data_IF_237778482446
#
_entry.id   IF_237778482446
#
_cell.length_a   1.000
_cell.length_b   1.000
_cell.length_c   1.000
_cell.angle_alpha   90.00
_cell.angle_beta   90.00
_cell.angle_gamma   90.00
#
_symmetry.space_group_name_H-M   'P 1'
#
loop_
_entity.id
_entity.type
_entity.pdbx_description
1 polymer ?
#
# COMPACT_ATOMS: atom_id res chain seq x y z
N UNK A 1 -4.96 -24.56 -9.99
CA UNK A 1 -5.67 -23.31 -10.97
C UNK A 1 -5.30 -21.74 -10.08
N UNK A 2 -4.37 -21.54 -10.86
CA UNK A 2 -4.48 -19.52 -10.19
C UNK A 2 -3.06 -19.32 -9.30
N UNK A 3 -1.66 -19.80 -9.89
CA UNK A 3 -0.38 -19.65 -9.74
C UNK A 3 -0.03 -18.22 -10.80
N UNK A 4 -0.44 -18.59 -11.54
CA UNK A 4 0.22 -17.79 -12.63
C UNK A 4 -0.76 -15.74 -12.98
N UNK A 5 -1.64 -15.59 -11.95
CA UNK A 5 -2.84 -14.64 -12.20
C UNK A 5 -1.77 -13.06 -12.48
N UNK A 6 -0.56 -12.88 -11.97
CA UNK A 6 -0.04 -12.02 -11.79
C UNK A 6 1.07 -12.12 -12.46
N UNK A 7 1.83 -13.26 -13.15
CA UNK A 7 2.32 -13.65 -13.85
C UNK A 7 2.61 -12.61 -15.37
N UNK A 8 3.74 -11.77 -15.59
CA UNK A 8 3.81 -10.74 -17.19
C UNK A 8 2.89 -9.89 -16.52
N UNK A 9 2.82 -9.47 -15.34
CA UNK A 9 1.76 -8.06 -15.14
C UNK A 9 2.72 -7.02 -14.27
N UNK A 10 2.65 -6.25 -14.37
CA UNK A 10 3.44 -5.30 -14.17
C UNK A 10 2.72 -4.67 -12.53
N UNK A 11 3.85 -4.60 -11.56
CA UNK A 11 3.04 -3.96 -10.18
C UNK A 11 3.77 -2.81 -9.42
N UNK A 12 3.32 -1.84 -9.26
CA UNK A 12 4.13 -0.30 -8.63
C UNK A 12 3.41 -0.25 -6.78
N UNK A 13 5.00 -0.65 -5.92
CA UNK A 13 4.40 -0.58 -4.70
C UNK A 13 5.38 0.78 -4.35
N UNK A 14 4.29 1.26 -3.52
CA UNK A 14 4.99 2.66 -3.16
C UNK A 14 5.14 2.53 -1.99
N UNK A 15 6.42 2.92 -1.15
CA UNK A 15 6.96 2.68 -0.06
C UNK A 15 7.45 1.41 -0.01
N UNK A 16 8.29 0.79 -1.36
CA UNK A 16 8.43 -0.64 -1.42
C UNK A 16 9.88 -0.98 -0.70
N UNK A 17 10.71 -0.23 -0.20
CA UNK A 17 11.74 -0.38 0.27
C UNK A 17 12.10 -0.38 1.89
N UNK A 18 10.72 -0.41 2.67
CA UNK A 18 10.23 -0.73 4.53
C UNK A 18 9.23 -1.95 4.70
N UNK A 19 9.49 -2.27 5.30
CA UNK A 19 8.59 -2.87 5.92
C UNK A 19 7.09 -3.84 5.35
N UNK A 20 6.39 -3.60 5.44
CA UNK A 20 5.19 -4.63 4.32
C UNK A 20 5.33 -3.93 2.86
N UNK A 21 5.81 -2.77 2.39
CA UNK A 21 5.98 -2.66 1.33
C UNK A 21 6.94 -3.81 0.56
N UNK A 22 8.50 -3.85 0.86
CA UNK A 22 9.05 -4.63 1.02
C UNK A 22 8.70 -6.61 1.04
N UNK A 23 7.61 -6.54 1.95
CA UNK A 23 7.48 -7.68 1.97
C UNK A 23 6.53 -8.16 0.66
N UNK A 24 5.84 -7.14 0.41
CA UNK A 24 4.84 -7.10 -0.82
C UNK A 24 5.45 -7.10 -1.74
N UNK A 25 6.71 -6.57 -2.15
CA UNK A 25 7.45 -6.39 -3.61
C UNK A 25 8.12 -8.06 -3.73
N UNK A 26 8.45 -8.46 -2.63
CA UNK A 26 9.44 -9.86 -2.75
C UNK A 26 7.83 -11.20 -3.17
N UNK A 27 6.80 -11.13 -2.18
CA UNK A 27 5.43 -12.00 -3.22
C UNK A 27 5.26 -11.68 -4.04
N UNK A 28 5.29 -10.04 -4.63
CA UNK A 28 4.75 -9.95 -5.80
C UNK A 28 5.60 -10.37 -7.11
N UNK A 29 6.77 -10.15 -6.54
CA UNK A 29 7.85 -10.65 -7.83
C UNK A 29 7.88 -12.45 -7.57
N UNK A 30 7.55 -13.02 -6.03
CA UNK A 30 7.51 -14.33 -6.23
C UNK A 30 6.29 -15.41 -7.34
N UNK A 31 4.90 -14.33 -7.55
CA UNK A 31 4.09 -14.36 -8.38
C UNK A 31 4.03 -14.21 -9.28
N UNK A 32 5.53 -13.73 -9.97
CA UNK A 32 5.72 -13.47 -11.30
C UNK A 32 5.63 -11.88 -11.88
N UNK A 33 5.26 -11.64 -11.39
CA UNK A 33 5.64 -10.14 -11.42
C UNK A 33 6.29 -9.40 -11.93
N UNK A 34 6.64 -8.16 -12.47
CA UNK A 34 7.30 -7.26 -12.73
C UNK A 34 7.10 -6.14 -11.77
N UNK A 35 8.16 -5.84 -11.09
CA UNK A 35 7.96 -4.87 -9.85
C UNK A 35 8.50 -3.77 -9.65
N UNK A 36 7.79 -2.58 -9.65
CA UNK A 36 8.44 -1.19 -9.24
C UNK A 36 8.21 -0.86 -7.61
N UNK A 37 9.49 -0.15 -7.16
CA UNK A 37 9.46 -0.25 -6.05
C UNK A 37 10.27 1.67 -5.83
N UNK A 38 8.23 2.41 -5.57
CA UNK A 38 8.60 3.86 -5.12
C UNK A 38 9.02 3.74 -3.89
N UNK A 39 10.40 4.80 -3.84
CA UNK A 39 10.73 5.30 -2.25
C UNK A 39 10.84 6.54 -2.34
N UNK A 40 11.49 7.30 -1.08
CA UNK A 40 11.80 8.66 -0.60
C UNK A 40 12.74 8.59 0.12
N UNK A 41 13.74 7.78 0.65
CA UNK A 41 14.69 8.53 1.48
C UNK A 41 15.60 7.19 1.89
N UNK A 42 15.00 5.97 1.35
CA UNK A 42 15.83 4.44 1.16
C UNK A 42 16.33 3.89 0.12
N UNK A 43 17.23 4.91 -0.55
CA UNK A 43 18.32 4.27 -1.82
C UNK A 43 18.23 2.99 -1.40
N UNK A 44 19.71 2.80 -0.92
CA UNK A 44 20.29 1.95 -0.62
C UNK A 44 19.33 0.33 -0.15
N UNK A 45 18.51 0.57 0.53
CA UNK A 45 17.46 -0.32 0.74
C UNK A 45 16.83 -1.00 -0.45
N UNK A 46 16.37 0.19 -1.16
CA UNK A 46 15.49 0.01 -2.27
C UNK A 46 16.35 -0.75 -3.70
N UNK A 47 17.97 -0.23 -3.46
CA UNK A 47 18.59 -0.85 -4.11
C UNK A 47 18.81 -2.48 -3.97
N UNK A 48 18.70 -2.47 -3.18
CA UNK A 48 19.22 -3.74 -2.56
C UNK A 48 18.04 -4.76 -2.69
N UNK A 49 17.10 -4.16 -2.20
CA UNK A 49 15.79 -5.28 -2.50
C UNK A 49 15.62 -4.87 -4.40
N UNK A 50 15.76 -4.59 -5.00
CA UNK A 50 15.99 -4.58 -6.05
C UNK A 50 17.11 -5.82 -6.84
N UNK A 51 18.51 -5.56 -6.32
CA UNK A 51 19.07 -6.66 -6.78
C UNK A 51 18.22 -8.29 -5.75
N UNK A 52 17.84 -8.22 -5.00
CA UNK A 52 17.30 -9.59 -4.43
C UNK A 52 16.12 -9.92 -5.42
N UNK A 53 15.18 -9.31 -5.64
CA UNK A 53 14.61 -9.25 -6.59
C UNK A 53 14.68 -9.57 -8.41
N UNK A 54 15.68 -9.05 -8.41
CA UNK A 54 16.51 -9.75 -10.04
C UNK A 54 16.85 -11.03 -9.89
N UNK A 55 17.71 -11.51 -8.35
CA UNK A 55 17.98 -12.99 -8.69
C UNK A 55 17.17 -13.72 -8.90
N UNK A 56 16.06 -13.68 -8.56
CA UNK A 56 14.48 -13.96 -8.86
C UNK A 56 14.28 -14.03 -10.72
N UNK A 57 14.94 -13.70 -11.02
CA UNK A 57 14.47 -12.96 -12.63
C UNK A 57 13.60 -12.48 -13.11
N UNK A 58 13.04 -11.57 -12.43
CA UNK A 58 12.08 -10.94 -12.26
C UNK A 58 12.40 -9.55 -13.00
N UNK A 59 11.98 -8.77 -13.82
CA UNK A 59 12.23 -7.33 -14.18
C UNK A 59 11.88 -6.18 -12.64
N UNK A 60 12.62 -6.07 -12.40
CA UNK A 60 12.37 -4.36 -11.43
C UNK A 60 13.23 -3.22 -11.52
N UNK A 61 12.27 -2.54 -10.86
CA UNK A 61 12.80 -1.11 -10.81
C UNK A 61 12.60 -0.50 -9.80
N UNK A 62 14.07 0.23 -8.81
CA UNK A 62 13.64 1.54 -7.85
C UNK A 62 13.61 2.92 -8.61
N UNK A 63 12.43 3.94 -7.99
CA UNK A 63 12.49 4.91 -8.51
C UNK A 63 11.92 5.85 -7.29
N UNK A 64 12.86 6.78 -6.69
CA UNK A 64 12.92 8.14 -5.82
C UNK A 64 11.73 8.60 -6.34
N UNK A 65 10.79 9.11 -5.28
CA UNK A 65 9.51 9.71 -5.24
C UNK A 65 9.18 10.51 -4.18
N UNK A 66 9.48 11.98 -3.58
CA UNK A 66 8.53 12.73 -2.69
C UNK A 66 6.81 12.86 -2.64
N UNK A 67 6.51 11.65 -2.50
CA UNK A 67 4.87 11.61 -2.76
C UNK A 67 4.18 12.87 -1.93
N UNK A 68 5.18 13.40 -1.19
CA UNK A 68 4.01 15.10 -0.48
C UNK A 68 4.11 15.98 -1.62
N UNK A 69 4.56 15.90 -2.65
CA UNK A 69 4.68 16.55 -3.95
C UNK A 69 3.59 16.53 -4.80
N UNK A 70 2.62 17.42 -4.85
CA UNK A 70 1.47 17.29 -6.07
C UNK A 70 1.94 16.53 -7.27
N UNK A 71 2.87 16.89 -8.10
CA UNK A 71 3.34 16.12 -9.52
C UNK A 71 4.05 15.11 -9.32
N UNK A 72 5.07 14.06 -8.04
CA UNK A 72 5.24 13.44 -7.76
C UNK A 72 4.79 11.78 -8.14
N UNK A 73 3.89 11.68 -7.56
CA UNK A 73 2.99 10.20 -8.11
C UNK A 73 2.32 10.46 -9.25
N UNK A 74 2.25 11.37 -10.02
CA UNK A 74 1.85 11.15 -11.86
C UNK A 74 3.58 10.54 -12.27
N UNK A 75 4.81 11.29 -12.36
CA UNK A 75 5.82 11.62 -12.38
C UNK A 75 6.64 9.83 -12.34
N UNK A 76 6.40 9.53 -10.70
CA UNK A 76 6.53 7.95 -10.07
C UNK A 76 5.79 7.18 -11.50
N UNK A 77 4.89 7.25 -11.80
CA UNK A 77 3.85 6.22 -12.59
C UNK A 77 4.45 6.33 -13.82
N UNK A 78 4.71 7.50 -14.76
CA UNK A 78 5.17 7.38 -15.95
C UNK A 78 6.64 7.05 -15.69
N UNK A 79 7.55 7.13 -14.82
CA UNK A 79 8.78 6.61 -14.97
C UNK A 79 8.33 4.96 -14.78
N UNK A 80 7.86 4.32 -14.38
CA UNK A 80 7.53 2.86 -14.56
C UNK A 80 6.59 2.06 -15.28
N UNK A 81 5.86 3.25 -15.97
CA UNK A 81 5.47 2.93 -17.08
C UNK A 81 6.34 3.24 -18.67
N UNK A 82 7.17 3.64 -17.90
CA UNK A 82 8.79 4.04 -19.13
C UNK A 82 9.59 2.38 -18.91
N UNK A 83 9.77 2.50 -17.88
CA UNK A 83 11.15 1.57 -17.35
C UNK A 83 10.40 -0.49 -17.54
N UNK A 84 9.06 -0.51 -17.31
CA UNK A 84 8.44 -1.65 -17.08
C UNK A 84 7.03 -2.14 -17.74
N UNK A 85 6.73 -1.12 -18.54
CA UNK A 85 5.19 -0.87 -19.00
C UNK A 85 4.11 -0.70 -18.16
N UNK A 86 3.39 -0.98 -19.35
CA UNK A 86 1.28 -0.70 -18.39
C UNK A 86 1.59 -0.86 -16.98
N UNK A 87 1.07 -0.24 -15.89
CA UNK A 87 0.62 -0.76 -14.07
C UNK A 87 -0.70 -1.80 -14.50
N UNK A 88 -0.18 -2.61 -13.87
CA UNK A 88 -1.33 -3.65 -13.72
C UNK A 88 -2.03 -3.53 -12.78
N UNK A 89 -0.82 -3.40 -11.52
CA UNK A 89 -0.89 -3.92 -10.12
C UNK A 89 -0.43 -2.17 -9.36
N UNK A 90 -1.60 -1.97 -8.50
CA UNK A 90 -1.10 -0.88 -7.91
C UNK A 90 -1.10 -0.86 -6.27
N UNK A 91 -0.48 -1.39 -5.81
CA UNK A 91 -0.58 -1.12 -3.74
C UNK A 91 -0.08 0.41 -3.43
N UNK A 92 -0.57 0.86 -2.91
CA UNK A 92 -0.41 2.26 -2.56
C UNK A 92 -0.31 2.05 -0.78
N UNK A 93 0.75 1.36 -0.47
CA UNK A 93 1.36 1.59 0.31
C UNK A 93 2.07 2.69 1.23
N UNK A 94 2.99 3.29 0.47
CA UNK A 94 3.67 4.43 1.17
C UNK A 94 2.92 5.50 2.21
N UNK A 95 3.24 5.80 3.37
CA UNK A 95 2.71 6.41 4.43
C UNK A 95 3.52 7.12 5.06
N UNK A 96 2.88 8.08 6.22
CA UNK A 96 3.75 8.82 7.03
C UNK A 96 2.91 9.27 8.02
N UNK A 97 3.46 8.53 9.54
CA UNK A 97 2.40 8.83 10.70
C UNK A 97 3.40 9.40 11.73
N UNK A 98 3.48 10.26 12.22
CA UNK A 98 3.92 11.01 12.86
C UNK A 98 3.40 11.43 15.05
N UNK A 99 3.10 10.36 15.39
CA UNK A 99 2.71 10.63 17.00
C UNK A 99 2.00 11.80 17.30
N UNK A 100 1.36 11.94 17.23
CA UNK A 100 0.84 13.96 18.18
C UNK A 100 -1.21 13.67 18.70
N UNK A 101 -0.78 14.35 19.68
CA UNK A 101 -2.24 14.85 20.07
C UNK A 101 -2.93 15.69 19.20
N UNK A 102 -4.29 15.37 19.44
CA UNK A 102 -4.87 16.43 18.73
C UNK A 102 -4.77 17.64 19.38
N UNK A 103 -4.13 18.28 20.07
CA UNK A 103 -3.55 19.84 20.67
C UNK A 103 -2.11 20.22 19.70
N UNK A 104 -1.22 18.85 19.50
CA UNK A 104 -0.16 18.97 18.99
C UNK A 104 0.12 18.93 17.53
N UNK A 105 -0.96 18.67 16.54
CA UNK A 105 -1.54 18.25 15.15
C UNK A 105 -2.01 19.72 14.92
N UNK A 106 -0.97 20.57 13.92
CA UNK A 106 -1.06 21.58 13.40
C UNK A 106 -1.66 21.59 11.81
N UNK A 107 -2.09 22.74 11.35
CA UNK A 107 -1.94 22.32 9.81
C UNK A 107 -1.43 21.94 9.05
N UNK A 108 -0.16 22.48 9.27
CA UNK A 108 1.24 21.86 8.01
C UNK A 108 1.37 20.35 8.42
N UNK A 109 1.36 19.53 9.59
CA UNK A 109 1.49 18.28 10.03
C UNK A 109 -0.06 17.37 9.25
N UNK A 110 -1.09 18.15 9.54
CA UNK A 110 -2.19 17.73 8.70
C UNK A 110 -2.11 17.55 7.16
N UNK A 111 -1.59 18.62 7.02
CA UNK A 111 -1.28 18.73 5.27
C UNK A 111 -0.27 17.69 4.64
N UNK A 112 0.51 17.80 5.64
CA UNK A 112 1.96 17.21 5.39
C UNK A 112 1.44 15.26 5.23
N UNK A 113 0.05 14.84 5.93
CA UNK A 113 0.18 13.18 5.77
C UNK A 113 -1.01 13.22 5.26
N UNK A 114 -2.30 13.85 4.93
CA UNK A 114 -2.78 13.90 3.91
C UNK A 114 -1.91 13.85 2.47
N UNK A 115 -1.17 14.69 2.43
CA UNK A 115 -0.72 14.51 1.20
C UNK A 115 0.01 13.55 0.92
N UNK A 116 0.52 12.41 1.74
CA UNK A 116 1.50 11.53 1.28
C UNK A 116 0.13 10.06 1.79
N UNK A 117 -0.53 10.45 2.59
CA UNK A 117 -1.52 8.97 2.41
C UNK A 117 -2.75 8.72 2.21
N UNK A 118 -2.92 10.36 1.36
CA UNK A 118 -4.75 9.98 0.62
C UNK A 118 -4.20 11.45 -0.72
N UNK A 119 -3.91 12.24 -0.73
CA UNK A 119 -3.53 12.88 -2.26
C UNK A 119 -2.75 11.75 -3.17
N UNK A 120 -1.68 11.41 -2.76
CA UNK A 120 -1.12 10.66 -3.35
C UNK A 120 -1.33 9.41 -3.91
N UNK A 121 -2.08 8.51 -3.37
CA UNK A 121 -2.98 7.31 -3.83
C UNK A 121 -3.54 7.45 -4.42
N UNK A 122 -4.74 8.60 -4.27
CA UNK A 122 -5.69 9.17 -5.19
C UNK A 122 -4.92 9.50 -6.39
N UNK A 123 -4.23 10.21 -7.05
CA UNK A 123 -3.57 10.59 -8.03
C UNK A 123 -3.10 9.14 -8.84
N UNK A 124 -1.99 8.28 -8.27
CA UNK A 124 -1.74 7.43 -8.59
C UNK A 124 -2.84 6.36 -9.20
N UNK A 125 -3.83 6.01 -8.59
CA UNK A 125 -5.32 5.41 -8.91
C UNK A 125 -5.99 6.15 -10.18
N UNK A 126 -6.20 7.11 -10.06
CA UNK A 126 -6.39 8.16 -11.32
C UNK A 126 -6.14 8.17 -12.41
N UNK A 127 -4.35 8.21 -12.34
CA UNK A 127 -3.34 7.99 -13.65
C UNK A 127 -3.39 6.37 -13.76
N UNK A 128 -3.69 5.55 -13.11
CA UNK A 128 -3.60 4.14 -13.93
C UNK A 128 -4.58 3.39 -14.14
N UNK A 129 -5.96 4.04 -13.55
CA UNK A 129 -7.61 3.60 -13.72
C UNK A 129 -7.47 3.29 -15.54
N UNK A 130 -7.48 4.22 -16.26
CA UNK A 130 -7.80 4.48 -17.69
C UNK A 130 -7.40 3.57 -18.59
N UNK A 131 -6.03 3.14 -18.41
CA UNK A 131 -5.24 2.05 -18.89
C UNK A 131 -5.81 0.75 -18.70
N UNK A 132 -5.73 0.40 -17.24
CA UNK A 132 -6.04 -0.65 -16.79
C UNK A 132 -7.62 -1.19 -17.30
N UNK A 133 -9.00 -0.30 -17.23
CA UNK A 133 -10.31 -0.13 -17.93
C UNK A 133 -9.75 -0.74 -19.45
N UNK A 134 -9.12 0.16 -20.34
CA UNK A 134 -8.74 -0.24 -21.37
C UNK A 134 -8.29 -1.66 -21.73
N UNK A 135 -7.58 -1.92 -21.09
CA UNK A 135 -7.21 -3.23 -21.27
C UNK A 135 -7.68 -4.51 -20.58
N UNK A 136 -9.03 -4.05 -19.97
CA UNK A 136 -9.73 -5.34 -19.26
C UNK A 136 -9.21 -5.44 -17.72
N UNK A 137 -8.49 -5.00 -16.93
CA UNK A 137 -7.35 -5.73 -16.24
C UNK A 137 -6.80 -4.82 -14.80
N UNK A 138 -7.39 -4.85 -14.32
CA UNK A 138 -6.74 -3.90 -13.11
C UNK A 138 -6.57 -4.45 -11.76
N UNK A 139 -5.49 -3.67 -10.55
CA UNK A 139 -5.55 -4.42 -9.43
C UNK A 139 -5.36 -3.42 -7.90
N UNK A 140 -5.77 -2.52 -7.73
CA UNK A 140 -5.74 -1.86 -6.88
C UNK A 140 -6.18 -2.13 -5.23
N UNK A 141 -4.97 -1.73 -4.81
CA UNK A 141 -4.99 -2.08 -3.33
C UNK A 141 -4.19 -0.76 -2.58
N UNK A 142 -5.59 -0.18 -1.48
CA UNK A 142 -4.96 0.99 -0.73
C UNK A 142 -4.35 0.40 0.79
N UNK A 143 -3.24 0.40 1.65
CA UNK A 143 -3.14 0.20 2.45
C UNK A 143 -3.07 1.29 3.09
N UNK A 144 -4.30 0.80 4.17
CA UNK A 144 -4.69 1.53 5.47
C UNK A 144 -4.16 1.23 6.63
N UNK A 145 -5.31 1.78 7.62
CA UNK A 145 -4.78 0.83 8.95
C UNK A 145 -6.34 0.71 9.89
N UNK A 146 -6.19 0.02 10.86
CA UNK A 146 -7.51 -0.25 12.00
C UNK A 146 -7.86 1.44 12.19
N UNK A 147 -7.10 1.71 12.15
CA UNK A 147 -7.22 3.75 12.74
C UNK A 147 -8.00 4.16 11.92
N UNK A 148 -8.38 4.08 11.07
CA UNK A 148 -9.39 4.59 9.87
C UNK A 148 -10.88 4.12 10.59
N UNK A 149 -10.56 2.92 11.18
CA UNK A 149 -11.61 2.68 11.94
C UNK A 149 -12.53 3.18 13.19
N UNK A 150 -11.40 3.26 13.82
CA UNK A 150 -10.88 3.34 15.75
C UNK A 150 -10.17 4.75 16.09
N UNK A 151 -9.65 5.35 14.94
CA UNK A 151 -8.96 5.87 15.45
C UNK A 151 -7.46 6.12 16.16
N UNK A 152 -7.45 4.96 16.40
CA UNK A 152 -5.92 4.50 17.03
C UNK A 152 -5.24 5.35 17.91
N UNK A 153 -3.73 5.60 18.10
CA UNK A 153 -3.02 5.50 18.68
C UNK A 153 -1.45 7.03 18.28
N UNK A 154 -2.01 7.03 16.56
CA UNK A 154 -0.50 7.77 15.78
C UNK A 154 -1.05 9.21 15.86
N UNK A 155 -2.72 9.67 15.78
CA UNK A 155 -3.27 11.17 15.86
C UNK A 155 -4.35 11.34 14.68
N UNK A 156 -4.87 12.58 14.90
CA UNK A 156 -6.17 12.44 14.29
C UNK A 156 -6.29 12.45 12.69
N UNK A 157 -4.86 13.32 12.70
CA UNK A 157 -4.30 13.32 11.08
C UNK A 157 -4.15 11.79 10.28
N UNK A 158 -3.81 10.84 10.94
CA UNK A 158 -3.26 9.59 10.65
C UNK A 158 -4.76 9.15 10.37
N UNK A 159 -5.14 9.10 11.59
CA UNK A 159 -6.91 8.48 11.33
C UNK A 159 -7.48 8.69 10.33
N UNK A 160 -7.50 10.10 10.46
CA UNK A 160 -8.61 10.93 9.13
C UNK A 160 -8.13 10.47 7.42
N UNK A 161 -6.83 10.14 7.54
CA UNK A 161 -6.14 10.11 6.09
C UNK A 161 -6.26 8.24 6.05
N UNK A 162 -6.08 7.67 6.87
CA UNK A 162 -6.48 6.35 6.66
C UNK A 162 -8.41 6.12 6.55
N UNK A 163 -8.83 6.47 7.11
CA UNK A 163 -10.62 6.40 7.10
C UNK A 163 -10.88 6.72 5.44
N UNK A 164 -10.20 8.05 5.10
CA UNK A 164 -10.28 8.44 3.57
C UNK A 164 -9.96 7.05 2.48
N UNK A 165 -9.27 6.69 2.95
CA UNK A 165 -8.94 5.38 1.47
C UNK A 165 -10.02 4.01 1.53
N UNK A 166 -11.15 3.89 2.64
CA UNK A 166 -11.70 3.31 2.70
C UNK A 166 -13.22 3.79 1.98
N UNK A 167 -13.08 5.68 1.99
CA UNK A 167 -13.89 6.16 0.84
C UNK A 167 -13.38 6.05 -0.85
N UNK A 168 -12.33 6.07 -0.59
CA UNK A 168 -12.01 5.82 -1.79
C UNK A 168 -12.03 4.68 -2.74
N UNK A 169 -11.48 3.44 -1.72
CA UNK A 169 -12.12 2.36 -1.78
C UNK A 169 -13.59 2.10 -2.51
N UNK A 170 -14.16 2.62 -2.02
CA UNK A 170 -15.85 2.49 -1.72
C UNK A 170 -16.13 3.47 -3.38
N UNK A 171 -15.73 4.09 -3.52
CA UNK A 171 -15.97 5.14 -4.79
C UNK A 171 -15.73 4.77 -6.15
N UNK A 172 -14.29 3.74 -6.01
CA UNK A 172 -13.70 3.65 -7.35
C UNK A 172 -14.23 2.07 -7.88
N UNK A 173 -14.61 1.36 -6.52
CA UNK A 173 -14.76 -0.23 -7.00
C UNK A 173 -15.71 -0.24 -7.76
N UNK A 174 -17.20 -0.01 -7.18
CA UNK A 174 -18.46 -0.05 -8.41
C UNK A 174 -18.28 0.28 -9.80
N UNK A 175 -17.67 1.36 -9.84
CA UNK A 175 -17.13 2.04 -11.35
C UNK A 175 -16.09 1.60 -11.81
N UNK A 176 -15.12 0.66 -11.83
CA UNK A 176 -14.38 0.21 -12.65
C UNK A 176 -14.84 -1.70 -12.82
N UNK A 177 -15.04 -2.09 -11.78
CA UNK A 177 -15.34 -3.44 -11.91
C UNK A 177 -16.14 -3.87 -13.15
N UNK A 178 -17.10 -3.03 -14.08
CA UNK A 178 -17.47 -4.00 -15.33
C UNK A 178 -16.58 -3.98 -16.06
N UNK A 179 -14.64 -3.41 -15.73
CA UNK A 179 -14.31 -3.07 -17.03
C UNK A 179 -12.95 -3.94 -16.16
N UNK A 180 -13.30 -5.14 -15.44
CA UNK A 180 -11.80 -5.86 -14.89
C UNK A 180 -11.36 -5.46 -13.98
N UNK A 181 -11.74 -4.44 -13.38
CA UNK A 181 -10.71 -3.94 -12.32
C UNK A 181 -11.49 -3.92 -10.83
N UNK A 182 -10.07 -4.76 -10.02
CA UNK A 182 -10.78 -4.61 -8.67
C UNK A 182 -10.37 -3.59 -7.68
N UNK A 183 -10.68 -2.82 -6.65
CA UNK A 183 -10.48 -1.94 -6.05
C UNK A 183 -10.48 -2.32 -4.29
N UNK A 184 -9.89 -2.62 -3.56
CA UNK A 184 -9.88 -2.60 -2.46
C UNK A 184 -8.95 -2.18 -1.33
N UNK A 185 -9.18 -2.07 -0.05
CA UNK A 185 -8.56 -1.40 1.09
C UNK A 185 -7.96 -2.87 2.06
N UNK A 186 -6.75 -2.76 2.36
CA UNK A 186 -5.96 -3.55 3.42
C UNK A 186 -6.02 -2.83 4.97
N UNK A 187 -6.45 -2.54 6.24
CA UNK A 187 -5.64 -2.45 6.93
C UNK A 187 -5.59 -2.89 8.50
N UNK A 188 -4.55 -3.00 8.19
CA UNK A 188 -3.35 -3.53 8.90
C UNK A 188 -3.23 -2.63 10.69
N UNK A 189 -3.29 -3.22 11.77
CA UNK A 189 -2.90 -3.00 13.09
C UNK A 189 -2.06 -2.82 13.09
N UNK A 190 -1.39 -3.19 14.53
CA UNK A 190 0.15 -3.16 15.10
C UNK A 190 1.20 -4.04 14.42
N UNK A 191 1.75 -3.69 13.20
CA UNK A 191 2.96 -4.78 12.88
C UNK A 191 3.95 -3.86 13.10
N UNK A 192 5.00 -5.26 12.97
CA UNK A 192 6.78 -4.72 13.76
C UNK A 192 7.51 -4.42 12.56
N UNK A 193 8.48 -3.80 12.78
CA UNK A 193 9.09 -3.24 11.24
C UNK A 193 8.34 -2.30 10.11
N UNK A 194 7.50 -0.96 11.02
CA UNK A 194 6.93 -0.35 9.50
C UNK A 194 7.44 1.22 10.11
N UNK A 195 8.68 1.60 11.00
CA UNK A 195 8.87 2.79 10.94
C UNK A 195 7.94 3.74 11.51
N UNK A 196 6.64 3.73 12.34
CA UNK A 196 6.05 4.14 13.05
C UNK A 196 6.39 3.48 14.72
N UNK A 197 7.12 4.72 15.10
CA UNK A 197 7.62 4.55 16.57
C UNK A 197 6.16 4.44 17.53
N UNK A 198 6.19 3.74 17.89
CA UNK A 198 4.54 3.85 18.98
C UNK A 198 5.08 3.13 20.09
N UNK A 199 6.28 2.85 20.03
CA UNK A 199 6.72 2.59 21.53
C UNK A 199 6.82 1.19 21.80
N UNK A 200 7.05 0.34 23.10
CA UNK A 200 7.50 -0.41 23.59
C UNK A 200 6.69 -1.67 22.93
N UNK A 201 7.38 -2.47 22.09
CA UNK A 201 7.02 -3.76 21.47
C UNK A 201 5.86 -4.68 22.53
N UNK A 202 6.79 -4.49 23.89
CA UNK A 202 5.55 -5.68 24.51
C UNK A 202 4.55 -5.14 25.58
N UNK A 203 4.28 -4.02 25.49
CA UNK A 203 3.41 -3.64 25.88
C UNK A 203 2.31 -3.19 25.06
N UNK A 204 2.64 -3.33 23.83
CA UNK A 204 1.58 -2.92 22.46
C UNK A 204 1.10 -4.15 21.76
N UNK A 205 2.10 -5.41 22.40
CA UNK A 205 1.75 -6.44 22.13
C UNK A 205 0.66 -7.00 22.68
N UNK A 206 0.71 -6.80 24.25
CA UNK A 206 -0.28 -7.33 25.21
C UNK A 206 -1.89 -6.23 24.89
N UNK A 207 -2.17 -5.38 23.39
CA UNK A 207 -2.62 -4.40 23.60
C UNK A 207 -3.91 -5.84 22.63
N UNK A 208 -3.37 -6.42 21.91
CA UNK A 208 -3.99 -7.77 20.69
C UNK A 208 -4.14 -8.88 21.17
N UNK A 209 -5.48 -8.83 20.86
CA UNK A 209 -5.94 -10.59 21.25
C UNK A 209 -5.12 -11.66 20.95
N UNK A 210 -4.28 -11.78 19.79
CA UNK A 210 -3.57 -12.80 19.70
C UNK A 210 -2.23 -12.57 19.91
N UNK A 211 -2.23 -11.71 21.27
CA UNK A 211 -0.58 -11.51 22.16
C UNK A 211 0.43 -11.11 21.34
N UNK A 212 0.21 -10.72 20.04
CA UNK A 212 1.64 -10.07 19.63
C UNK A 212 1.31 -8.86 18.22
N UNK A 213 2.71 -8.66 17.71
CA UNK A 213 2.35 -7.85 16.71
C UNK A 213 2.46 -8.69 15.59
N UNK A 214 1.58 -8.19 14.31
CA UNK A 214 1.38 -8.77 12.82
C UNK A 214 2.86 -8.51 12.59
N UNK A 215 3.30 -9.77 11.84
CA UNK A 215 4.19 -9.58 10.28
C UNK A 215 3.62 -8.36 9.33
N UNK A 216 4.89 -8.10 8.69
CA UNK A 216 5.02 -7.48 7.07
C UNK A 216 4.64 -8.62 6.21
N UNK A 217 5.11 -9.74 6.45
CA UNK A 217 4.68 -10.92 5.58
C UNK A 217 2.74 -11.04 5.49
N UNK A 218 2.75 -11.60 6.87
CA UNK A 218 1.08 -11.83 7.21
C UNK A 218 0.43 -10.62 6.20
N UNK A 219 0.66 -9.20 6.19
CA UNK A 219 -0.08 -8.15 5.58
C UNK A 219 -0.03 -8.82 3.92
N UNK A 220 1.43 -9.05 3.29
CA UNK A 220 1.46 -9.17 2.32
C UNK A 220 0.92 -10.51 1.50
N UNK A 221 0.98 -11.51 2.73
CA UNK A 221 -0.29 -12.75 2.17
C UNK A 221 -1.45 -12.16 1.91
N UNK A 222 -2.41 -11.62 3.27
CA UNK A 222 -3.51 -10.96 2.83
C UNK A 222 -3.80 -10.26 1.47
N UNK A 223 -2.74 -9.31 1.24
CA UNK A 223 -3.10 -8.53 0.06
C UNK A 223 -2.68 -9.55 -1.22
N UNK A 224 -1.92 -10.25 -1.40
CA UNK A 224 -1.30 -11.07 -2.17
C UNK A 224 -2.74 -12.19 -2.81
N UNK A 225 -3.55 -12.34 -1.87
CA UNK A 225 -4.51 -13.14 -1.66
C UNK A 225 -5.70 -12.35 -2.54
N UNK A 226 -5.77 -11.15 -1.86
CA UNK A 226 -6.97 -10.39 -2.55
C UNK A 226 -6.87 -9.47 -4.02
N UNK A 227 -5.18 -9.35 -4.24
CA UNK A 227 -4.97 -9.27 -5.39
C UNK A 227 -5.27 -10.53 -6.80
N UNK A 228 -4.87 -11.60 -6.34
CA UNK A 228 -5.44 -12.78 -7.16
C UNK A 228 -6.48 -12.98 -7.30
N UNK A 229 -7.38 -12.64 -6.61
CA UNK A 229 -9.21 -12.81 -6.53
C UNK A 229 -10.12 -11.62 -6.96
N UNK A 230 -10.11 -11.90 -8.66
CA UNK A 230 -10.79 -10.94 -9.42
C UNK A 230 -12.22 -10.66 -9.07
N UNK A 231 -12.84 -11.79 -8.10
CA UNK A 231 -13.93 -11.34 -7.51
C UNK A 231 -14.27 -10.35 -6.76
N UNK A 232 -13.03 -10.46 -5.63
CA UNK A 232 -12.74 -9.41 -4.32
C UNK A 232 -12.54 -8.07 -5.08
N UNK A 233 -13.76 -7.20 -4.68
CA UNK A 233 -13.38 -5.34 -4.67
C UNK A 233 -14.28 -5.02 -4.31
N UNK A 234 -14.59 -3.73 -3.47
CA UNK A 234 -14.63 -3.04 -3.01
C UNK A 234 -15.16 -3.33 -1.50
N UNK A 235 -13.84 -3.86 -0.66
CA UNK A 235 -13.81 -4.20 0.63
C UNK A 235 -12.90 -4.00 1.39
N UNK A 236 -12.85 -3.48 2.22
CA UNK A 236 -11.58 -2.98 3.62
C UNK A 236 -11.50 -4.48 4.96
N UNK A 237 -10.78 -4.67 4.36
CA UNK A 237 -10.06 -6.20 5.29
C UNK A 237 -8.94 -5.61 6.55
N UNK A 238 -9.58 -5.58 7.53
CA UNK A 238 -9.00 -5.82 8.57
C UNK A 238 -8.01 -7.22 8.34
N UNK A 239 -6.23 -6.83 9.15
CA UNK A 239 -5.71 -7.61 9.51
C UNK A 239 -5.04 -7.24 11.18
N UNK A 240 -5.55 -7.64 11.84
CA UNK A 240 -5.51 -6.73 13.37
C UNK A 240 -5.21 -7.48 14.42
N UNK A 241 -5.24 -9.03 14.55
CA UNK A 241 -5.37 -9.97 15.61
C UNK A 241 -5.93 -9.84 16.40
N UNK A 242 -7.23 -9.71 15.83
CA UNK A 242 -8.79 -9.47 16.87
C UNK A 242 -9.19 -7.68 17.60
N UNK A 243 -8.15 -7.07 17.23
CA UNK A 243 -8.16 -5.54 17.74
C UNK A 243 -9.30 -4.91 17.09
N UNK A 244 -9.97 -4.91 16.14
CA UNK A 244 -11.46 -4.55 15.85
C UNK A 244 -12.41 -5.47 15.52
N UNK A 245 -12.91 -5.67 15.82
CA UNK A 245 -14.47 -6.92 15.60
C UNK A 245 -15.05 -6.55 14.95
N UNK A 246 -15.48 -6.96 13.40
CA UNK A 246 -16.64 -6.55 12.40
C UNK A 246 -17.83 -7.53 12.46
#
# INVERSE_FOLDING_TARGET
MGRDLLAGRTALVTGGSGGIGRALALQLAAEGAAVALGFRTSRESAEQLAAEIAEQRRPVVAIEADLSKPEAPVELAEGVEFALGPIDILVANAGVGRVASYEEVDGALFDETLAVNLRAPYLLARHVLPGMRERGFGRIVFISSVAGFIGGIVGPHYAASKAALHGLTHYFAPRVAPDGVTVNAIAPALIEDTGIALGDPQQLAARIPVGRLGTPAEVADLTVAVLRNGYITNQVFSIDGGVYPR
#
